data_IF_980854805760
#
_entry.id   IF_980854805760
#
_cell.length_a   1.000
_cell.length_b   1.000
_cell.length_c   1.000
_cell.angle_alpha   90.00
_cell.angle_beta   90.00
_cell.angle_gamma   90.00
#
_symmetry.space_group_name_H-M   'P 1'
#
loop_
_entity.id
_entity.type
_entity.pdbx_description
1 polymer ?
#
# COMPACT_ATOMS: atom_id res chain seq x y z
N UNK A 1 5.32 -22.05 12.21
CA UNK A 1 7.07 -22.48 11.94
C UNK A 1 7.54 -22.10 9.96
N UNK A 2 8.32 -22.47 9.78
CA UNK A 2 8.53 -21.92 8.62
C UNK A 2 8.01 -22.37 7.40
N UNK A 3 7.03 -23.56 7.34
CA UNK A 3 6.00 -23.24 6.20
C UNK A 3 4.82 -22.42 6.31
N UNK A 4 4.73 -22.00 7.53
CA UNK A 4 3.59 -21.13 7.91
C UNK A 4 4.19 -19.48 7.29
N UNK A 5 5.84 -19.33 7.46
CA UNK A 5 6.21 -17.69 6.91
C UNK A 5 5.83 -17.66 5.11
N UNK A 6 6.89 -18.73 4.72
CA UNK A 6 6.11 -19.77 3.05
C UNK A 6 4.96 -19.30 2.45
N UNK A 7 3.65 -20.03 3.98
CA UNK A 7 2.56 -19.72 2.62
C UNK A 7 1.96 -18.19 2.74
N UNK A 8 2.34 -17.73 3.79
CA UNK A 8 2.06 -15.87 3.91
C UNK A 8 3.11 -15.63 3.13
N UNK A 9 3.95 -15.43 2.74
CA UNK A 9 4.89 -14.69 1.57
C UNK A 9 4.04 -15.30 0.46
N UNK A 10 3.84 -16.63 -0.31
CA UNK A 10 3.40 -16.93 -1.33
C UNK A 10 2.11 -16.63 -1.44
N UNK A 11 0.92 -16.19 -0.08
CA UNK A 11 -0.54 -16.02 -0.19
C UNK A 11 -0.71 -14.67 -0.59
N UNK A 12 0.10 -13.71 0.25
CA UNK A 12 -0.12 -12.52 0.92
C UNK A 12 1.32 -11.17 0.26
N UNK A 13 2.17 -11.93 0.17
CA UNK A 13 3.50 -10.98 -0.42
C UNK A 13 3.64 -11.20 -1.99
N UNK A 14 4.06 -12.63 -2.49
CA UNK A 14 4.72 -12.59 -3.57
C UNK A 14 3.50 -13.42 -4.39
N UNK A 15 3.92 -12.38 -6.01
CA UNK A 15 3.38 -13.23 -7.17
C UNK A 15 4.17 -14.21 -7.60
N UNK A 16 3.57 -15.15 -8.07
CA UNK A 16 4.10 -16.31 -8.53
C UNK A 16 3.74 -15.94 -10.38
N UNK A 17 4.44 -15.71 -11.06
CA UNK A 17 4.25 -15.43 -12.53
C UNK A 17 5.44 -16.76 -13.41
N UNK A 18 5.37 -17.29 -13.98
CA UNK A 18 5.92 -18.40 -14.71
C UNK A 18 7.09 -17.63 -15.43
N UNK A 19 8.23 -18.38 -15.13
CA UNK A 19 9.88 -17.76 -15.38
C UNK A 19 10.13 -16.84 -14.99
N UNK A 20 9.60 -15.49 -13.73
CA UNK A 20 9.81 -14.54 -13.34
C UNK A 20 10.61 -14.33 -11.76
N UNK A 21 11.21 -13.80 -11.11
CA UNK A 21 11.86 -14.23 -9.68
C UNK A 21 10.80 -13.47 -8.66
N UNK A 22 10.61 -14.29 -7.97
CA UNK A 22 9.34 -13.90 -6.91
C UNK A 22 9.13 -12.01 -6.86
N UNK A 23 8.42 -11.63 -7.29
CA UNK A 23 7.65 -10.09 -7.31
C UNK A 23 6.69 -9.82 -6.72
N UNK A 24 7.28 -8.70 -5.71
CA UNK A 24 6.47 -8.32 -4.40
C UNK A 24 5.00 -8.14 -5.02
N UNK A 25 3.79 -8.19 -4.85
CA UNK A 25 2.42 -7.74 -5.24
C UNK A 25 2.45 -6.54 -5.18
N UNK A 26 2.60 -5.99 -3.90
CA UNK A 26 1.97 -4.52 -3.61
C UNK A 26 3.51 -3.73 -4.42
N UNK A 27 3.18 -2.68 -5.33
CA UNK A 27 4.19 -1.91 -6.25
C UNK A 27 3.91 -0.72 -5.37
N UNK A 28 4.43 0.26 -4.37
CA UNK A 28 4.14 1.81 -3.68
C UNK A 28 4.54 2.26 -5.22
N UNK A 29 4.61 4.23 -4.56
CA UNK A 29 5.01 4.69 -5.54
C UNK A 29 6.18 5.14 -5.54
N UNK A 30 7.04 5.35 -7.04
CA UNK A 30 8.32 5.96 -7.30
C UNK A 30 9.41 6.36 -5.90
N UNK A 31 8.96 6.98 -5.56
CA UNK A 31 9.04 7.85 -3.79
C UNK A 31 9.40 6.96 -2.87
N UNK A 32 8.81 6.07 -2.36
CA UNK A 32 8.84 4.85 -1.72
C UNK A 32 9.60 3.50 -1.79
N UNK A 33 9.71 3.11 -3.06
CA UNK A 33 10.12 2.02 -3.81
C UNK A 33 11.20 1.18 -3.04
N UNK A 34 12.26 2.42 -3.09
CA UNK A 34 13.49 2.03 -2.35
C UNK A 34 13.37 1.60 -0.63
N UNK A 35 12.50 2.47 -0.11
CA UNK A 35 12.22 2.01 1.20
C UNK A 35 11.46 1.18 1.78
N UNK A 36 10.62 0.89 0.83
CA UNK A 36 9.68 -0.48 0.84
C UNK A 36 10.52 -1.55 0.47
N UNK A 37 11.22 -1.61 -0.68
CA UNK A 37 12.05 -2.64 -0.79
C UNK A 37 13.55 -3.40 0.13
N UNK A 38 13.78 -2.02 0.89
CA UNK A 38 14.75 -2.24 2.35
C UNK A 38 13.75 -3.29 3.52
N UNK A 39 12.53 -3.17 3.47
CA UNK A 39 11.95 -3.85 4.34
C UNK A 39 11.88 -5.49 4.24
N UNK A 40 12.09 -5.84 2.63
CA UNK A 40 12.33 -7.59 2.71
C UNK A 40 13.43 -7.64 2.38
N UNK A 41 14.62 -7.37 3.30
CA UNK A 41 16.35 -7.60 3.29
C UNK A 41 16.24 -8.34 4.55
N UNK A 42 15.32 -8.76 5.39
CA UNK A 42 15.42 -9.21 6.39
C UNK A 42 16.43 -8.34 7.56
N UNK A 43 17.20 -7.57 6.94
CA UNK A 43 18.34 -7.07 7.79
C UNK A 43 17.47 -5.39 8.62
N UNK A 44 17.66 -5.23 9.73
CA UNK A 44 16.45 -3.88 10.51
C UNK A 44 17.84 -2.56 10.50
N UNK A 45 19.20 -2.91 9.83
CA UNK A 45 20.35 -1.94 9.60
C UNK A 45 19.74 -1.62 8.47
N UNK A 46 18.97 -1.91 7.60
CA UNK A 46 18.90 -1.39 6.06
C UNK A 46 17.93 -0.95 5.55
N UNK A 47 17.33 -0.74 6.78
CA UNK A 47 15.81 0.54 6.91
C UNK A 47 16.05 1.68 6.37
N UNK A 48 15.82 2.42 5.38
CA UNK A 48 15.51 3.65 5.43
C UNK A 48 15.16 4.48 6.47
N UNK A 49 15.42 5.25 7.40
CA UNK A 49 14.67 5.83 8.32
C UNK A 49 13.93 6.81 7.71
N UNK A 50 13.05 7.38 9.09
CA UNK A 50 12.13 8.69 8.51
C UNK A 50 11.13 8.93 6.94
N UNK A 51 11.40 7.19 7.03
CA UNK A 51 9.90 7.65 5.74
C UNK A 51 8.63 7.04 6.21
N UNK A 52 7.71 7.52 6.15
CA UNK A 52 6.40 6.60 5.96
C UNK A 52 5.73 5.23 6.48
N UNK A 53 6.71 4.47 4.88
CA UNK A 53 6.71 3.29 5.09
C UNK A 53 7.18 2.68 6.11
N UNK A 54 8.61 2.93 6.13
CA UNK A 54 9.22 2.34 7.67
C UNK A 54 8.95 2.67 9.07
N UNK A 55 8.35 3.92 9.12
CA UNK A 55 7.43 4.49 10.52
C UNK A 55 6.32 3.25 10.73
N UNK A 56 5.03 3.41 9.76
CA UNK A 56 4.02 2.39 9.76
C UNK A 56 4.70 0.85 10.25
N UNK A 57 6.27 0.59 8.89
CA UNK A 57 6.10 -0.80 9.14
C UNK A 57 6.45 -1.11 11.02
N UNK A 58 7.05 0.01 11.56
CA UNK A 58 7.81 -0.47 12.61
C UNK A 58 6.75 -0.05 13.75
N UNK A 59 6.06 0.37 13.82
CA UNK A 59 4.61 0.89 14.37
C UNK A 59 3.48 -0.73 14.19
N UNK A 60 3.37 -1.25 13.22
CA UNK A 60 2.84 -2.22 13.38
C UNK A 60 3.61 -3.59 13.91
N UNK A 61 4.73 -3.55 13.42
CA UNK A 61 5.54 -4.56 14.11
C UNK A 61 5.40 -4.43 15.63
N UNK A 62 5.76 -3.29 16.53
CA UNK A 62 5.48 -3.09 17.90
C UNK A 62 4.58 -3.21 18.50
N UNK A 63 3.11 -2.86 17.53
CA UNK A 63 1.88 -3.69 18.33
C UNK A 63 1.44 -4.68 18.27
N UNK A 64 2.15 -5.87 17.18
CA UNK A 64 1.77 -6.63 16.76
C UNK A 64 2.73 -7.72 18.26
N UNK A 65 4.20 -7.47 18.49
CA UNK A 65 4.90 -7.77 19.54
C UNK A 65 4.20 -7.89 20.68
N UNK A 66 3.83 -6.36 21.01
CA UNK A 66 2.56 -6.14 22.27
C UNK A 66 1.75 -6.74 22.58
N UNK A 67 0.93 -7.70 21.54
CA UNK A 67 -0.07 -8.18 21.87
C UNK A 67 -0.10 -9.43 22.17
N UNK A 68 -1.34 -10.33 22.58
CA UNK A 68 -1.57 -11.73 23.09
C UNK A 68 -1.85 -12.43 22.04
N UNK A 69 -2.39 -11.48 20.63
CA UNK A 69 -2.82 -12.50 19.17
C UNK A 69 -1.87 -13.36 19.13
N UNK A 70 -1.91 -14.60 19.08
CA UNK A 70 -1.29 -15.83 18.05
C UNK A 70 -0.91 -15.49 16.79
N UNK A 71 -0.28 -16.18 15.88
CA UNK A 71 -0.18 -15.74 14.51
C UNK A 71 -1.34 -16.49 13.99
N UNK A 72 -2.35 -17.27 14.19
CA UNK A 72 -3.30 -18.19 14.12
C UNK A 72 -4.61 -16.50 13.83
N UNK A 73 -4.67 -16.17 15.00
CA UNK A 73 -5.45 -15.41 15.28
C UNK A 73 -5.47 -13.84 14.44
N UNK A 74 -4.18 -13.80 14.45
CA UNK A 74 -3.91 -12.29 13.30
C UNK A 74 -3.70 -13.03 11.89
N UNK A 75 -3.64 -13.67 11.15
CA UNK A 75 -3.80 -14.10 10.00
C UNK A 75 -6.11 -14.41 9.48
N UNK A 76 -6.36 -14.87 11.24
CA UNK A 76 -7.71 -14.97 10.61
C UNK A 76 -8.36 -13.52 10.37
N UNK A 77 -7.91 -12.86 11.37
CA UNK A 77 -8.15 -11.46 11.30
C UNK A 77 -8.02 -10.75 9.99
N UNK A 78 -6.95 -10.90 9.47
CA UNK A 78 -6.37 -10.43 7.78
C UNK A 78 -7.60 -11.28 7.11
N UNK A 79 -7.74 -12.21 7.50
CA UNK A 79 -8.70 -12.91 6.34
C UNK A 79 -10.34 -12.67 6.12
N UNK A 80 -10.83 -11.66 7.54
CA UNK A 80 -11.73 -11.11 8.19
C UNK A 80 -11.84 -9.47 7.20
N UNK A 81 -11.06 -8.99 6.51
CA UNK A 81 -10.98 -7.59 5.69
C UNK A 81 -11.51 -7.92 4.59
N UNK A 82 -12.45 -6.83 4.44
CA UNK A 82 -13.24 -7.01 3.18
C UNK A 82 -12.82 -5.72 2.51
N UNK A 83 -11.85 -6.05 1.25
CA UNK A 83 -11.62 -5.36 0.11
C UNK A 83 -12.55 -4.73 -0.95
N UNK A 84 -12.91 -3.79 -1.41
CA UNK A 84 -13.70 -3.39 -2.62
C UNK A 84 -12.78 -2.77 -3.44
N UNK A 85 -12.77 -3.85 -4.75
CA UNK A 85 -12.50 -3.66 -5.87
C UNK A 85 -12.94 -2.80 -7.10
N UNK A 86 -13.26 -1.39 -7.02
CA UNK A 86 -13.66 -0.77 -8.29
C UNK A 86 -12.76 -0.62 -9.25
N UNK A 87 -13.63 -1.04 -11.00
CA UNK A 87 -13.04 -0.99 -12.06
C UNK A 87 -13.71 0.35 -12.68
N UNK A 88 -13.15 1.13 -12.73
CA UNK A 88 -13.48 2.30 -13.90
C UNK A 88 -13.67 2.10 -15.15
N UNK A 89 -14.75 2.43 -15.77
CA UNK A 89 -15.16 2.58 -17.48
C UNK A 89 -14.99 4.24 -17.73
N UNK A 90 -14.61 4.09 -18.97
CA UNK A 90 -14.41 5.77 -19.56
C UNK A 90 -15.99 6.62 -19.58
N UNK A 91 -16.98 6.03 -18.96
CA UNK A 91 -17.84 7.06 -18.55
C UNK A 91 -18.08 7.25 -17.39
N UNK A 92 -17.50 6.82 -16.07
CA UNK A 92 -17.06 6.93 -15.05
C UNK A 92 -16.59 8.18 -14.75
N UNK A 93 -16.57 8.67 -13.57
CA UNK A 93 -16.08 10.20 -13.31
C UNK A 93 -15.26 9.70 -12.01
N UNK A 94 -13.90 9.15 -12.04
CA UNK A 94 -12.82 9.00 -11.15
C UNK A 94 -12.98 9.88 -9.97
N UNK A 95 -12.92 11.53 -9.78
CA UNK A 95 -12.92 12.11 -8.99
C UNK A 95 -14.29 11.85 -8.20
N UNK A 96 -15.52 11.90 -8.88
CA UNK A 96 -16.40 12.15 -7.84
C UNK A 96 -16.85 10.40 -7.38
N UNK A 97 -16.47 9.30 -8.13
CA UNK A 97 -16.30 8.11 -6.97
C UNK A 97 -15.30 8.21 -6.07
N UNK A 98 -13.94 8.93 -6.00
CA UNK A 98 -12.57 8.89 -5.27
C UNK A 98 -13.08 9.93 -3.56
N UNK A 99 -13.95 11.00 -3.92
CA UNK A 99 -14.40 11.63 -2.78
C UNK A 99 -15.80 11.38 -2.17
N UNK A 100 -16.70 10.61 -2.85
CA UNK A 100 -18.07 9.70 -2.72
C UNK A 100 -17.51 8.57 -1.68
N UNK A 101 -16.23 7.77 -1.91
CA UNK A 101 -15.30 7.19 -1.16
C UNK A 101 -14.70 7.21 -0.05
N UNK A 102 -14.35 8.29 0.01
CA UNK A 102 -13.48 8.86 0.94
C UNK A 102 -14.60 9.70 2.27
N UNK A 103 -15.83 9.89 1.32
CA UNK A 103 -16.58 10.94 2.50
C UNK A 103 -16.72 10.08 3.59
N UNK A 104 -16.73 8.95 3.67
CA UNK A 104 -16.81 8.08 4.80
C UNK A 104 -15.49 7.74 5.59
N UNK A 105 -14.85 8.16 5.35
CA UNK A 105 -13.28 8.16 6.11
C UNK A 105 -13.04 9.27 7.03
N UNK A 106 -11.40 9.32 6.56
CA UNK A 106 -10.93 10.82 6.83
C UNK A 106 -11.25 11.96 5.74
N UNK A 107 -11.95 13.02 6.65
CA UNK A 107 -12.30 14.15 5.52
C UNK A 107 -10.70 14.47 4.49
N UNK A 108 -11.12 14.45 3.21
CA UNK A 108 -9.68 15.25 2.24
C UNK A 108 -9.86 16.65 3.02
N UNK A 109 -8.84 17.65 2.80
CA UNK A 109 -7.99 19.40 3.04
C UNK A 109 -8.91 19.66 1.81
N UNK A 110 -9.26 20.83 1.61
CA UNK A 110 -9.39 21.39 0.65
C UNK A 110 -8.70 21.55 -0.57
N UNK A 111 -7.28 21.72 -0.13
CA UNK A 111 -5.85 21.59 -1.06
C UNK A 111 -6.14 20.43 -1.82
N UNK A 112 -6.30 19.03 -1.11
CA UNK A 112 -5.94 17.98 -1.61
C UNK A 112 -7.43 17.52 -2.73
N UNK A 113 -9.12 18.31 -2.71
CA UNK A 113 -9.82 18.17 -2.88
C UNK A 113 -9.28 19.16 -4.67
N UNK A 114 -8.61 20.41 -4.21
CA UNK A 114 -8.45 21.23 -5.43
C UNK A 114 -7.31 20.41 -5.83
N UNK A 115 -6.35 19.91 -5.82
CA UNK A 115 -5.18 19.17 -6.47
C UNK A 115 -6.29 17.96 -6.88
N UNK A 116 -7.00 16.92 -6.42
CA UNK A 116 -7.68 16.45 -7.27
C UNK A 116 -8.47 16.69 -8.31
N UNK A 117 -9.11 17.58 -7.87
CA UNK A 117 -10.16 17.93 -9.33
C UNK A 117 -8.94 18.87 -10.60
N UNK A 118 -8.04 19.29 -10.07
CA UNK A 118 -6.70 19.52 -11.54
C UNK A 118 -6.13 18.43 -12.09
N UNK A 119 -5.72 17.39 -10.96
CA UNK A 119 -4.78 16.25 -11.40
C UNK A 119 -5.60 15.11 -12.36
N UNK A 120 -6.83 14.84 -11.70
CA UNK A 120 -7.45 13.35 -11.79
C UNK A 120 -7.90 13.44 -13.43
N UNK A 121 -8.56 14.45 -13.90
CA UNK A 121 -7.99 14.30 -15.78
C UNK A 121 -7.15 14.25 -16.68
N UNK A 122 -6.13 14.35 -15.96
CA UNK A 122 -4.72 14.37 -16.71
C UNK A 122 -4.43 13.00 -16.74
N UNK A 123 -3.10 13.01 -18.12
CA UNK A 123 -2.64 11.77 -18.67
C UNK A 123 -1.68 11.78 -17.24
N UNK A 124 -1.43 10.62 -16.87
CA UNK A 124 -0.02 9.93 -16.13
C UNK A 124 1.13 10.81 -15.99
N UNK A 125 1.41 10.79 -16.86
CA UNK A 125 2.64 11.21 -17.31
C UNK A 125 3.00 13.06 -17.42
N UNK A 126 1.60 13.51 -17.50
CA UNK A 126 1.09 15.14 -16.98
C UNK A 126 1.37 14.95 -15.30
N UNK A 127 1.01 14.75 -14.84
CA UNK A 127 0.79 14.32 -13.31
C UNK A 127 1.91 13.90 -12.92
N UNK A 128 2.93 13.42 -12.93
CA UNK A 128 4.25 12.80 -12.77
C UNK A 128 4.56 14.24 -13.10
N UNK A 129 4.89 15.10 -13.69
CA UNK A 129 5.43 16.29 -14.01
C UNK A 129 5.51 17.11 -13.07
N UNK A 130 3.77 17.42 -12.64
CA UNK A 130 3.22 18.16 -11.10
C UNK A 130 3.90 17.42 -10.05
N UNK A 131 3.79 16.43 -9.89
CA UNK A 131 4.35 15.76 -8.45
C UNK A 131 5.82 15.74 -8.69
N UNK A 132 6.44 16.17 -9.34
CA UNK A 132 7.92 16.52 -9.40
C UNK A 132 8.63 17.78 -8.95
N UNK A 133 7.53 18.88 -9.48
CA UNK A 133 7.64 20.11 -9.38
C UNK A 133 7.49 20.86 -7.98
N UNK A 134 6.69 20.28 -6.96
CA UNK A 134 6.18 20.18 -6.40
C UNK A 134 6.26 19.37 -4.83
#
# INVERSE_FOLDING_TARGET
>A
GEEDIEEVRKNYLYAVRRRVERQIKLKPIEGDLEAYDALFTNNPDSFIKNTGITSNYLLFYQMIKASDLSFTDLIESIEKLIIIDICLDSKDNPQLIFESLNSTGKDLTEADLIRNYLLMPLDYEIQQNFYKKY
#
